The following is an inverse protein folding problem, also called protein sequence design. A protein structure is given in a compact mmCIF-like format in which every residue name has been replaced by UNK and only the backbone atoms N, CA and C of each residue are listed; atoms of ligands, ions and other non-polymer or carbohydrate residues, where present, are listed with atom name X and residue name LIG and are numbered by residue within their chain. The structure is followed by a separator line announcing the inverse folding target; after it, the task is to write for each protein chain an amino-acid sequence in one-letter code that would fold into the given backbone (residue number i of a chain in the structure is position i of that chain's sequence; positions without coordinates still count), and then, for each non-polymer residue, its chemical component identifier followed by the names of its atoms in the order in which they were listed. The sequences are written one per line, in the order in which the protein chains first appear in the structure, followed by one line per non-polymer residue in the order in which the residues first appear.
data_IF_806421073934
#
_entry.id   IF_806421073934
#
_cell.length_a   1.000
_cell.length_b   1.000
_cell.length_c   1.000
_cell.angle_alpha   90.00
_cell.angle_beta   90.00
_cell.angle_gamma   90.00
#
_symmetry.space_group_name_H-M   'P 1'
#
loop_
_entity.id
_entity.type
_entity.pdbx_description
1 polymer ?
#
# COMPACT_ATOMS: atom_id res chain seq x y z
N UNK A 1 28.13 23.39 -10.90
CA UNK A 1 27.72 22.73 -11.96
C UNK A 1 27.36 21.81 -12.02
N UNK A 2 25.81 21.65 -12.39
CA UNK A 2 24.68 20.61 -12.60
C UNK A 2 24.88 19.85 -13.24
N UNK A 3 25.27 18.89 -13.90
CA UNK A 3 25.49 17.50 -14.54
C UNK A 3 24.44 17.33 -14.98
N UNK A 4 23.86 17.59 -16.47
CA UNK A 4 23.04 17.02 -16.91
C UNK A 4 23.17 15.79 -17.99
N UNK A 5 22.60 14.67 -17.67
CA UNK A 5 23.06 13.56 -18.39
C UNK A 5 22.50 13.35 -19.77
N UNK A 6 23.15 13.54 -20.78
CA UNK A 6 23.21 13.61 -22.12
C UNK A 6 22.37 12.08 -22.82
N UNK A 7 21.83 11.32 -22.29
CA UNK A 7 21.37 10.04 -22.18
C UNK A 7 19.83 10.23 -21.91
N UNK A 8 19.64 10.98 -20.76
CA UNK A 8 18.07 11.16 -20.06
C UNK A 8 17.16 10.94 -20.77
N UNK A 9 16.98 11.30 -21.69
CA UNK A 9 16.19 11.24 -23.10
C UNK A 9 16.01 9.84 -23.85
N UNK A 10 17.16 9.13 -23.86
CA UNK A 10 17.27 7.86 -24.47
C UNK A 10 16.66 6.97 -23.41
N UNK A 11 17.01 7.28 -22.17
CA UNK A 11 16.51 6.69 -21.00
C UNK A 11 15.25 6.55 -20.03
N UNK A 12 14.70 8.01 -20.49
CA UNK A 12 13.21 7.74 -20.62
C UNK A 12 12.10 6.36 -20.47
N UNK A 13 12.29 5.33 -21.29
CA UNK A 13 11.56 5.01 -21.73
C UNK A 13 11.79 3.33 -19.89
N UNK A 14 13.11 3.88 -19.97
CA UNK A 14 12.94 2.71 -18.45
C UNK A 14 12.60 3.67 -17.17
N UNK A 15 12.07 4.16 -17.36
CA UNK A 15 11.19 5.44 -15.78
C UNK A 15 10.10 5.27 -16.10
N UNK A 16 9.46 4.16 -16.29
CA UNK A 16 7.46 4.17 -16.43
C UNK A 16 7.54 4.19 -15.53
N UNK A 17 6.32 4.61 -14.97
CA UNK A 17 5.29 4.87 -13.79
C UNK A 17 5.13 2.91 -13.36
N UNK A 18 4.86 2.27 -14.02
CA UNK A 18 5.00 1.17 -13.66
C UNK A 18 6.17 0.28 -13.01
N UNK A 19 7.25 0.59 -13.42
CA UNK A 19 8.64 0.36 -12.91
C UNK A 19 9.01 0.93 -11.63
N UNK A 20 8.11 1.91 -11.08
CA UNK A 20 8.33 2.56 -10.04
C UNK A 20 8.20 1.98 -8.72
N UNK A 21 9.29 2.12 -7.42
CA UNK A 21 9.13 1.57 -6.49
C UNK A 21 8.31 1.43 -5.83
N UNK A 22 7.08 2.59 -5.89
CA UNK A 22 5.76 2.90 -5.39
C UNK A 22 4.69 2.14 -6.22
N UNK A 23 5.04 1.72 -7.11
CA UNK A 23 4.22 0.82 -7.75
C UNK A 23 4.34 -0.75 -7.52
N UNK A 24 5.42 -0.97 -7.24
CA UNK A 24 6.06 -2.36 -6.68
C UNK A 24 5.31 -2.15 -5.17
N UNK A 25 5.46 -1.38 -4.62
CA UNK A 25 4.51 -1.70 -2.94
C UNK A 25 3.29 -1.77 -2.83
N UNK A 26 2.49 -1.32 -3.82
CA UNK A 26 0.66 -1.32 -3.99
C UNK A 26 0.45 -3.05 -4.29
N UNK A 27 1.80 -3.50 -4.98
CA UNK A 27 1.16 -4.76 -5.51
C UNK A 27 1.84 -5.74 -4.63
N UNK A 28 2.75 -5.90 -3.27
CA UNK A 28 2.88 -6.44 -2.19
C UNK A 28 1.93 -7.12 -1.18
N UNK A 29 1.22 -6.45 -0.79
CA UNK A 29 0.33 -6.50 -0.31
C UNK A 29 -1.09 -6.84 -0.99
N UNK A 30 -1.38 -7.64 -1.96
CA UNK A 30 -3.27 -7.58 -2.51
C UNK A 30 -4.02 -7.81 -1.23
N UNK A 31 -5.40 -7.01 -1.00
CA UNK A 31 -6.18 -7.22 -0.25
C UNK A 31 -5.72 -6.58 1.16
N UNK A 32 -4.22 -6.37 1.70
CA UNK A 32 -4.29 -5.68 3.06
C UNK A 32 -5.60 -4.38 3.58
N UNK A 33 -5.99 -3.68 2.28
CA UNK A 33 -6.46 -2.92 3.29
C UNK A 33 -8.12 -3.85 3.52
N UNK A 34 -8.63 -4.77 2.76
CA UNK A 34 -9.62 -5.24 2.86
C UNK A 34 -9.63 -6.14 4.53
N UNK A 35 -8.28 -7.05 4.50
CA UNK A 35 -8.23 -7.47 5.37
C UNK A 35 -8.15 -6.79 7.07
N UNK A 36 -7.05 -5.54 6.84
CA UNK A 36 -7.53 -4.50 7.81
C UNK A 36 -8.79 -4.13 8.61
N UNK A 37 -9.38 -3.72 7.46
CA UNK A 37 -10.86 -3.25 7.88
C UNK A 37 -11.46 -4.43 8.35
N UNK A 38 -11.61 -5.91 7.91
CA UNK A 38 -12.30 -6.37 8.21
C UNK A 38 -11.60 -6.96 9.95
N UNK A 39 -10.65 -7.24 9.74
CA UNK A 39 -10.18 -7.42 11.36
C UNK A 39 -10.91 -6.03 12.60
N UNK A 40 -10.46 -4.97 12.14
CA UNK A 40 -10.66 -4.11 12.77
C UNK A 40 -12.32 -4.14 13.81
N UNK A 41 -13.14 -4.12 12.35
CA UNK A 41 -14.78 -4.55 12.39
C UNK A 41 -14.78 -5.64 13.56
N UNK A 42 -14.49 -6.87 13.47
CA UNK A 42 -14.00 -7.90 14.42
C UNK A 42 -13.92 -7.52 15.57
N UNK A 43 -12.33 -7.10 15.54
CA UNK A 43 -12.43 -6.62 16.86
C UNK A 43 -13.10 -5.54 18.03
N UNK A 44 -13.36 -4.77 16.73
CA UNK A 44 -14.27 -3.71 17.28
C UNK A 44 -16.06 -4.39 17.65
N UNK A 45 -16.70 -5.39 17.03
CA UNK A 45 -17.39 -5.82 17.21
C UNK A 45 -17.34 -6.58 18.94
N UNK A 46 -16.38 -7.42 18.59
CA UNK A 46 -15.93 -7.93 19.95
C UNK A 46 -15.93 -6.59 21.05
N UNK A 47 -15.28 -5.93 20.91
CA UNK A 47 -15.31 -4.84 22.32
C UNK A 47 -16.11 -4.11 22.37
N UNK A 48 -17.27 -4.20 21.84
CA UNK A 48 -18.63 -3.18 21.82
C UNK A 48 -19.43 -4.09 22.54
N UNK A 49 -19.73 -5.52 21.74
CA UNK A 49 -20.73 -6.41 21.63
C UNK A 49 -20.21 -7.59 22.66
N UNK A 50 -19.33 -7.84 22.82
CA UNK A 50 -18.59 -9.02 23.35
C UNK A 50 -18.55 -9.07 24.77
N UNK A 51 -18.02 -7.80 25.13
CA UNK A 51 -17.58 -7.55 26.70
C UNK A 51 -18.95 -7.25 27.28
N UNK A 52 -20.31 -6.35 26.71
CA UNK A 52 -21.45 -5.98 27.54
C UNK A 52 -22.15 -7.24 27.72
N UNK A 53 -21.87 -8.48 27.71
CA UNK A 53 -22.32 -10.10 27.57
C UNK A 53 -22.14 -10.58 28.55
N UNK A 54 -20.87 -10.16 29.12
CA UNK A 54 -19.60 -10.75 30.83
C UNK A 54 -20.61 -9.60 31.33
N UNK A 55 -22.12 -9.85 32.13
CA UNK A 55 -22.68 -9.98 33.31
C UNK A 55 -23.89 -10.81 33.39
#
# INVERSE_FOLDING_TARGET
PVYHDPWAKREAWRKHPIFSKTAGLRTLFPGLGIATVAFAAYCGYEAVFLKDKKH
#
